data_IF_061710264083
#
_entry.id   IF_061710264083
#
_cell.length_a   1.000
_cell.length_b   1.000
_cell.length_c   1.000
_cell.angle_alpha   90.00
_cell.angle_beta   90.00
_cell.angle_gamma   90.00
#
_symmetry.space_group_name_H-M   'P 1'
#
loop_
_entity.id
_entity.type
_entity.pdbx_description
1 polymer ?
#
# COMPACT_ATOMS: atom_id res chain seq x y z
N UNK A 1 20.84 -30.30 -23.81
CA UNK A 1 19.31 -30.45 -23.46
C UNK A 1 19.77 -28.06 -22.94
N UNK A 2 19.44 -27.53 -23.23
CA UNK A 2 19.25 -26.29 -23.15
C UNK A 2 18.67 -25.70 -21.73
N UNK A 3 20.11 -25.83 -20.66
CA UNK A 3 19.70 -25.55 -19.37
C UNK A 3 19.25 -24.11 -19.20
N UNK A 4 19.00 -23.19 -20.04
CA UNK A 4 18.09 -21.99 -19.57
C UNK A 4 16.88 -22.46 -19.59
N UNK A 5 16.42 -23.22 -20.60
CA UNK A 5 15.23 -23.73 -20.73
C UNK A 5 14.64 -24.33 -19.71
N UNK A 6 15.24 -25.49 -18.85
CA UNK A 6 15.05 -26.31 -17.55
C UNK A 6 14.87 -25.34 -16.42
N UNK A 7 15.92 -24.21 -16.27
CA UNK A 7 15.86 -23.27 -15.36
C UNK A 7 14.67 -22.62 -14.87
N UNK A 8 14.51 -22.21 -16.28
CA UNK A 8 13.17 -21.33 -16.30
C UNK A 8 12.02 -22.12 -16.10
N UNK A 9 11.80 -23.21 -16.63
CA UNK A 9 10.79 -24.42 -16.48
C UNK A 9 10.92 -24.90 -14.44
N UNK A 10 11.97 -24.97 -14.36
CA UNK A 10 12.12 -25.22 -12.98
C UNK A 10 11.43 -23.91 -11.94
N UNK A 11 11.83 -22.71 -12.24
CA UNK A 11 11.23 -21.27 -11.58
C UNK A 11 10.05 -21.43 -11.96
N UNK A 12 9.30 -21.72 -12.75
CA UNK A 12 7.90 -21.53 -12.83
C UNK A 12 7.31 -22.96 -11.95
N UNK A 13 8.04 -23.81 -12.05
CA UNK A 13 6.87 -24.90 -11.60
C UNK A 13 7.13 -24.62 -10.24
N UNK A 14 8.55 -24.39 -9.47
CA UNK A 14 8.53 -23.68 -7.89
C UNK A 14 7.95 -22.68 -7.66
N UNK A 15 7.27 -21.34 -8.36
CA UNK A 15 6.73 -20.31 -8.34
C UNK A 15 4.80 -20.99 -8.13
N UNK A 16 4.42 -22.15 -9.36
CA UNK A 16 2.79 -22.83 -9.60
C UNK A 16 2.59 -23.39 -8.29
N UNK A 17 4.13 -23.95 -7.27
CA UNK A 17 3.78 -24.65 -6.30
C UNK A 17 4.28 -24.20 -5.17
N UNK A 18 4.61 -22.82 -4.79
CA UNK A 18 4.80 -22.12 -3.67
C UNK A 18 4.00 -21.97 -2.75
N UNK A 19 3.79 -22.47 -1.50
CA UNK A 19 2.69 -22.82 -0.72
C UNK A 19 2.86 -21.07 -0.51
N UNK A 20 2.00 -20.00 -0.06
CA UNK A 20 1.96 -19.02 0.02
C UNK A 20 2.22 -18.81 1.35
N UNK A 21 1.71 -19.93 2.23
CA UNK A 21 2.17 -19.67 3.71
C UNK A 21 2.99 -20.32 4.19
N UNK A 22 3.81 -21.34 3.34
CA UNK A 22 5.57 -21.33 3.41
C UNK A 22 6.40 -20.34 3.16
N UNK A 23 5.98 -19.29 2.09
CA UNK A 23 6.56 -18.39 1.45
C UNK A 23 6.39 -17.28 2.93
N UNK A 24 5.18 -17.40 3.39
CA UNK A 24 5.13 -15.93 4.39
C UNK A 24 5.82 -16.42 5.54
N UNK A 25 6.28 -17.30 5.70
CA UNK A 25 6.92 -18.01 7.36
C UNK A 25 8.68 -17.55 6.29
N UNK A 26 8.93 -18.19 5.34
CA UNK A 26 10.46 -17.75 5.30
C UNK A 26 10.86 -16.35 4.98
N UNK A 27 9.44 -15.39 4.72
CA UNK A 27 9.67 -14.21 4.90
C UNK A 27 9.66 -13.72 5.93
N UNK A 28 9.02 -13.92 6.70
CA UNK A 28 8.88 -13.79 8.36
C UNK A 28 10.39 -13.99 9.09
N UNK A 29 10.80 -15.08 8.46
CA UNK A 29 11.86 -15.46 9.58
C UNK A 29 13.40 -15.22 8.87
N UNK A 30 13.41 -14.66 7.51
CA UNK A 30 14.61 -13.06 7.08
C UNK A 30 14.06 -12.50 8.27
N UNK A 31 12.95 -12.13 8.06
CA UNK A 31 12.80 -10.43 8.43
C UNK A 31 12.74 -10.36 10.15
N UNK A 32 12.80 -11.08 10.47
CA UNK A 32 12.79 -11.07 11.75
C UNK A 32 14.81 -11.63 12.46
N UNK A 33 15.38 -11.74 11.67
CA UNK A 33 16.63 -11.90 11.59
C UNK A 33 18.11 -10.43 11.35
N UNK A 34 16.81 -10.09 9.97
CA UNK A 34 17.62 -9.02 9.76
C UNK A 34 16.26 -7.43 9.35
N UNK A 35 15.69 -7.03 10.20
CA UNK A 35 14.79 -6.27 9.88
C UNK A 35 14.84 -4.68 8.85
N UNK A 36 16.34 -5.00 9.40
CA UNK A 36 16.72 -3.78 8.50
C UNK A 36 17.74 -4.36 6.75
N UNK A 37 17.35 -4.88 6.80
CA UNK A 37 18.18 -5.92 5.68
C UNK A 37 17.45 -5.60 4.56
N UNK A 38 16.21 -5.62 4.41
CA UNK A 38 15.19 -5.63 3.28
C UNK A 38 15.05 -4.06 3.05
N UNK A 39 14.72 -2.82 3.98
CA UNK A 39 14.87 -1.87 3.93
C UNK A 39 15.88 -1.25 2.98
N UNK A 40 17.21 -1.72 3.45
CA UNK A 40 18.45 -1.04 3.08
C UNK A 40 18.46 -1.79 1.59
N UNK A 41 18.32 -2.97 1.18
CA UNK A 41 18.11 -3.55 -0.12
C UNK A 41 17.16 -2.90 -0.60
N UNK A 42 15.99 -2.79 -0.49
CA UNK A 42 14.59 -2.23 -1.67
C UNK A 42 15.53 -0.85 -1.51
N UNK A 43 15.45 -0.33 -1.11
CA UNK A 43 15.74 1.57 -0.92
C UNK A 43 16.96 1.73 -1.24
N UNK A 44 18.06 0.75 -1.77
CA UNK A 44 19.04 0.72 -2.94
C UNK A 44 18.54 0.61 -4.61
N UNK A 45 17.38 -0.90 -4.90
CA UNK A 45 16.59 -0.45 -6.11
C UNK A 45 15.70 1.19 -6.73
N UNK A 46 15.92 0.47 -7.85
CA UNK A 46 15.31 1.86 -8.44
C UNK A 46 13.70 1.26 -8.33
N UNK A 47 13.02 1.99 -7.89
CA UNK A 47 11.51 2.14 -7.80
C UNK A 47 10.69 1.59 -9.06
N UNK A 48 10.63 2.03 -10.41
CA UNK A 48 10.31 2.25 -11.37
C UNK A 48 10.11 0.73 -12.05
N UNK A 49 11.22 -0.34 -11.95
CA UNK A 49 11.10 -1.62 -12.19
C UNK A 49 10.37 -2.58 -10.85
N UNK A 50 10.11 -1.72 -9.87
CA UNK A 50 9.97 -2.43 -8.67
C UNK A 50 7.82 -2.36 -9.16
N UNK A 51 7.66 -1.07 -8.96
CA UNK A 51 6.28 -0.67 -9.61
C UNK A 51 5.51 -1.86 -10.81
N UNK A 52 6.71 -1.63 -11.89
CA UNK A 52 6.09 -2.70 -12.94
C UNK A 52 5.80 -4.24 -12.89
N UNK A 53 6.32 -4.57 -11.58
CA UNK A 53 6.52 -6.18 -11.54
C UNK A 53 4.72 -6.18 -10.41
N UNK A 54 4.73 -4.91 -9.44
CA UNK A 54 3.34 -5.02 -8.55
C UNK A 54 2.39 -4.46 -9.72
N UNK A 55 2.45 -4.12 -10.67
CA UNK A 55 1.41 -4.28 -11.84
C UNK A 55 1.31 -5.15 -12.35
N UNK A 56 2.04 -5.59 -12.95
CA UNK A 56 2.07 -7.38 -13.40
C UNK A 56 1.20 -8.27 -12.57
N UNK A 57 2.00 -8.37 -11.21
CA UNK A 57 1.50 -9.26 -10.00
C UNK A 57 -0.08 -8.90 -9.85
N UNK A 58 -0.81 -7.90 -9.54
CA UNK A 58 -1.45 -7.23 -9.30
C UNK A 58 -2.78 -7.71 -10.69
N UNK A 59 -2.16 -7.04 -11.73
CA UNK A 59 -2.99 -7.90 -12.81
C UNK A 59 -3.66 -9.12 -12.76
N UNK A 60 -2.21 -9.74 -13.12
CA UNK A 60 -2.08 -11.31 -13.41
C UNK A 60 -2.61 -12.62 -11.88
N UNK A 61 -2.33 -12.21 -10.66
CA UNK A 61 -2.66 -12.68 -9.73
C UNK A 61 -3.26 -12.23 -8.65
N UNK A 62 -4.13 -11.18 -8.61
CA UNK A 62 -4.70 -10.61 -7.65
C UNK A 62 -5.27 -11.51 -6.00
N UNK A 63 -5.36 -12.46 -6.22
CA UNK A 63 -5.42 -13.09 -5.18
C UNK A 63 -4.60 -13.93 -4.41
N UNK A 64 -3.33 -14.17 -5.30
CA UNK A 64 -1.75 -14.72 -4.67
C UNK A 64 -1.64 -13.01 -3.80
N UNK A 65 -2.15 -12.30 -3.83
CA UNK A 65 -1.01 -11.21 -3.30
C UNK A 65 -1.85 -11.28 -1.94
N UNK A 66 -3.52 -11.61 -2.44
CA UNK A 66 -4.15 -11.15 -1.00
C UNK A 66 -3.60 -12.00 0.22
N UNK A 67 -3.92 -13.74 -0.83
CA UNK A 67 -3.09 -15.14 0.07
C UNK A 67 -2.20 -14.72 1.34
N UNK A 68 -1.00 -13.97 0.30
CA UNK A 68 0.57 -13.72 0.74
C UNK A 68 0.40 -12.39 2.08
N UNK A 69 -0.68 -11.55 1.57
CA UNK A 69 -0.43 -10.48 3.00
C UNK A 69 -1.40 -11.30 3.81
N UNK A 70 -1.91 -11.99 3.90
CA UNK A 70 -2.64 -12.66 4.90
C UNK A 70 -2.06 -13.51 5.83
N UNK A 71 -0.56 -13.70 5.35
CA UNK A 71 0.41 -14.57 6.21
C UNK A 71 1.76 -13.91 6.60
N UNK A 72 1.63 -12.08 5.91
CA UNK A 72 3.09 -11.71 5.92
C UNK A 72 2.47 -10.81 7.88
N UNK A 73 3.62 -10.88 8.76
CA UNK A 73 3.65 -10.06 10.11
C UNK A 73 3.10 -9.05 9.65
N UNK A 74 2.20 -7.95 10.05
CA UNK A 74 2.04 -6.26 10.01
C UNK A 74 3.13 -5.62 10.77
N UNK A 75 3.64 -6.41 12.40
CA UNK A 75 4.82 -5.64 12.83
C UNK A 75 6.12 -5.41 11.79
N UNK A 76 5.93 -6.85 10.82
CA UNK A 76 6.84 -6.44 10.14
C UNK A 76 7.49 -5.07 8.76
N UNK A 77 5.77 -5.24 8.33
CA UNK A 77 5.65 -4.50 6.99
C UNK A 77 5.43 -2.75 7.19
N UNK A 78 5.07 -2.48 8.56
CA UNK A 78 5.11 -1.25 9.57
C UNK A 78 6.48 -1.23 9.84
N UNK A 79 7.37 -2.04 10.40
CA UNK A 79 9.01 -1.63 10.50
C UNK A 79 9.43 -1.37 9.27
N UNK A 80 9.09 -1.67 8.26
CA UNK A 80 9.94 -2.06 7.15
C UNK A 80 9.57 -0.52 6.46
N UNK A 81 8.57 -0.46 6.17
CA UNK A 81 7.42 0.98 5.80
C UNK A 81 8.22 2.06 6.41
N UNK A 82 8.27 2.13 7.80
CA UNK A 82 8.90 3.39 8.76
C UNK A 82 10.30 3.60 7.97
N UNK A 83 11.22 2.53 8.35
CA UNK A 83 12.71 2.79 8.33
C UNK A 83 12.73 2.98 6.45
N UNK A 84 12.22 2.38 5.31
CA UNK A 84 12.16 3.22 4.35
C UNK A 84 11.86 4.81 4.41
N UNK A 85 10.76 5.08 4.53
CA UNK A 85 10.35 6.78 4.65
C UNK A 85 10.74 7.61 5.34
N UNK A 86 11.80 6.92 6.32
CA UNK A 86 13.12 7.32 7.37
C UNK A 86 14.06 7.69 6.55
N UNK A 87 14.56 6.66 5.21
CA UNK A 87 16.16 6.74 4.96
C UNK A 87 15.97 7.34 3.60
N UNK A 88 14.61 7.15 3.15
CA UNK A 88 14.29 7.21 1.20
C UNK A 88 13.15 8.07 1.46
N UNK A 89 12.78 9.02 2.11
CA UNK A 89 11.19 10.17 1.78
C UNK A 89 10.59 10.24 0.51
N UNK A 90 11.22 10.03 -0.64
CA UNK A 90 10.47 9.88 -1.59
C UNK A 90 10.30 8.82 -2.04
N UNK A 91 10.67 7.50 -1.72
CA UNK A 91 10.71 5.98 -2.47
C UNK A 91 9.24 5.95 -2.46
N UNK A 92 8.14 5.81 -1.96
CA UNK A 92 6.76 5.52 -2.44
C UNK A 92 6.34 6.45 -2.80
N UNK A 93 6.66 8.03 -3.08
CA UNK A 93 6.24 8.63 -4.23
C UNK A 93 7.30 8.13 -5.63
N UNK A 94 7.72 8.11 -5.41
CA UNK A 94 8.52 7.62 -7.14
C UNK A 94 7.77 6.35 -7.43
N UNK A 95 7.88 5.34 -6.23
CA UNK A 95 7.29 4.04 -6.52
C UNK A 95 5.61 4.14 -7.09
N UNK A 96 4.78 4.89 -6.47
CA UNK A 96 3.21 5.22 -6.31
C UNK A 96 3.12 5.91 -7.86
N UNK A 97 3.88 7.11 -8.11
CA UNK A 97 3.97 7.71 -9.64
C UNK A 97 3.76 6.35 -10.56
N UNK A 98 4.39 5.24 -10.86
CA UNK A 98 4.82 4.06 -11.54
C UNK A 98 3.44 2.98 -11.47
N UNK A 99 2.77 3.07 -10.19
CA UNK A 99 1.93 2.14 -10.13
C UNK A 99 -0.07 2.10 -10.44
N UNK A 100 -0.26 1.35 -11.43
CA UNK A 100 -1.48 1.83 -11.54
C UNK A 100 -2.44 2.39 -10.69
N UNK A 101 -3.20 3.41 -10.78
CA UNK A 101 -4.33 3.84 -9.44
C UNK A 101 -5.35 2.79 -9.34
N UNK A 102 -5.64 1.95 -10.22
CA UNK A 102 -7.34 1.32 -10.23
C UNK A 102 -6.80 0.24 -9.58
N UNK A 103 -5.16 -0.53 -9.82
CA UNK A 103 -4.84 -1.94 -8.87
C UNK A 103 -4.95 -1.63 -7.63
N UNK A 104 -4.12 -0.31 -7.20
CA UNK A 104 -4.04 0.14 -5.77
C UNK A 104 -5.36 0.00 -5.40
N UNK A 105 -6.80 0.83 -6.04
CA UNK A 105 -7.93 1.09 -5.18
C UNK A 105 -8.61 -0.39 -5.30
N UNK A 106 -8.40 -1.59 -6.23
CA UNK A 106 -9.35 -2.75 -5.94
C UNK A 106 -8.34 -3.44 -4.61
N UNK A 107 -6.93 -3.68 -4.75
CA UNK A 107 -6.64 -3.99 -4.03
C UNK A 107 -6.90 -3.80 -2.55
N UNK A 108 -6.84 -2.27 -2.50
CA UNK A 108 -7.54 -1.81 -0.73
C UNK A 108 -8.79 -2.29 -0.43
N UNK A 109 -9.86 -2.28 -1.89
CA UNK A 109 -11.14 -2.75 -1.39
C UNK A 109 -11.36 -4.41 -1.07
N UNK A 110 -10.37 -4.66 -1.52
CA UNK A 110 -10.01 -6.73 -1.32
C UNK A 110 -9.78 -6.48 0.24
N UNK A 111 -8.41 -6.06 0.34
CA UNK A 111 -7.63 -5.84 1.39
C UNK A 111 -8.87 -5.73 2.99
N UNK A 112 -9.75 -4.71 2.98
CA UNK A 112 -10.88 -4.15 3.59
C UNK A 112 -11.84 -5.13 3.89
N UNK A 113 -12.00 -5.66 2.70
CA UNK A 113 -13.55 -6.84 2.80
C UNK A 113 -13.00 -8.06 3.74
N UNK A 114 -11.88 -8.64 2.87
CA UNK A 114 -11.01 -9.89 3.07
C UNK A 114 -10.39 -9.93 4.64
N UNK A 115 -9.26 -8.86 4.61
CA UNK A 115 -8.41 -9.03 6.37
C UNK A 115 -8.25 -7.80 6.41
N UNK A 116 -9.87 -7.33 7.21
CA UNK A 116 -9.77 -5.43 7.43
C UNK A 116 -8.98 -5.65 9.54
N UNK A 117 -8.55 -6.50 9.71
CA UNK A 117 -7.69 -6.58 10.42
C UNK A 117 -6.39 -6.07 10.34
N UNK A 118 -5.83 -6.82 9.27
CA UNK A 118 -4.46 -6.56 8.83
C UNK A 118 -4.41 -5.38 8.79
N UNK A 119 -5.03 -4.01 7.34
CA UNK A 119 -5.18 -3.25 7.21
C UNK A 119 -5.19 -1.75 8.71
N UNK A 120 -5.96 -2.60 9.53
CA UNK A 120 -6.26 -1.71 10.63
C UNK A 120 -4.75 -1.40 11.59
N UNK A 121 -4.03 -2.83 11.84
CA UNK A 121 -2.93 -2.92 12.60
C UNK A 121 -1.80 -2.11 11.85
N UNK A 122 -1.88 -2.31 10.64
CA UNK A 122 -0.84 -1.89 9.45
C UNK A 122 -0.75 -0.40 9.46
N UNK A 123 -2.19 0.29 9.54
CA UNK A 123 -2.40 2.09 9.42
C UNK A 123 -1.75 1.98 10.97
N UNK A 124 -2.22 1.44 12.04
CA UNK A 124 -1.98 2.35 12.95
C UNK A 124 -0.55 1.71 13.70
N UNK A 125 0.13 1.21 13.01
CA UNK A 125 1.78 0.71 12.99
C UNK A 125 2.49 1.54 12.32
N UNK A 126 2.20 1.61 11.01
CA UNK A 126 3.16 3.06 10.31
C UNK A 126 3.33 4.70 11.25
N UNK A 127 4.17 4.89 10.88
CA UNK A 127 4.40 6.35 11.61
C UNK A 127 3.39 7.67 10.63
N UNK A 128 2.35 8.19 11.35
CA UNK A 128 1.24 8.65 10.37
C UNK A 128 2.18 9.64 10.33
N UNK A 129 2.84 11.24 10.80
CA UNK A 129 3.72 11.85 10.47
C UNK A 129 4.68 12.07 9.04
N UNK A 130 5.25 10.74 9.04
CA UNK A 130 5.91 9.93 8.09
C UNK A 130 5.10 10.08 6.75
N UNK A 131 4.13 9.07 7.03
CA UNK A 131 2.92 9.05 6.00
C UNK A 131 2.45 10.23 5.51
N UNK A 132 1.62 10.98 6.27
CA UNK A 132 1.82 11.98 5.90
C UNK A 132 2.32 13.44 4.95
N UNK A 133 3.93 13.48 5.22
CA UNK A 133 4.50 13.93 4.59
C UNK A 133 5.16 13.32 2.88
N UNK A 134 4.65 11.50 2.69
CA UNK A 134 5.02 11.41 1.67
C UNK A 134 4.17 11.55 0.88
N UNK A 135 2.41 11.66 1.76
CA UNK A 135 1.11 11.70 0.99
C UNK A 135 1.15 12.94 0.22
N UNK A 136 1.46 13.84 1.10
CA UNK A 136 1.03 15.55 1.07
C UNK A 136 2.28 15.79 -0.47
N UNK A 137 3.33 14.99 -0.09
CA UNK A 137 4.62 15.86 -1.23
C UNK A 137 4.04 15.16 -2.61
N UNK A 138 3.54 13.53 -2.59
CA UNK A 138 2.55 12.82 -4.08
C UNK A 138 1.49 13.92 -4.58
N UNK A 139 0.13 14.53 -3.51
CA UNK A 139 -0.39 14.86 -3.82
C UNK A 139 -0.17 16.47 -4.21
N UNK A 140 0.77 16.71 -3.87
CA UNK A 140 1.55 18.11 -4.45
C UNK A 140 1.54 18.13 -5.53
N UNK A 141 2.80 17.07 -6.03
CA UNK A 141 3.20 16.57 -7.56
C UNK A 141 2.54 16.42 -8.40
N UNK A 142 1.17 15.15 -7.53
CA UNK A 142 0.41 14.69 -8.64
C UNK A 142 -1.35 15.31 -8.26
N UNK A 143 -2.04 16.37 -8.63
CA UNK A 143 -3.04 17.05 -7.81
C UNK A 143 -4.58 16.15 -8.36
N UNK A 144 -4.36 15.35 -9.56
CA UNK A 144 -5.37 14.83 -10.26
C UNK A 144 -5.45 13.16 -9.34
N UNK A 145 -4.63 12.82 -8.86
CA UNK A 145 -5.01 11.69 -7.84
C UNK A 145 -5.89 11.46 -6.78
N UNK A 146 -5.99 12.96 -6.02
CA UNK A 146 -7.61 12.92 -5.03
C UNK A 146 -8.55 12.26 -5.62
N UNK A 147 -9.76 13.70 -6.86
CA UNK A 147 -10.16 13.20 -7.32
C UNK A 147 -10.67 12.02 -7.92
N UNK A 148 -9.56 11.84 -8.53
CA UNK A 148 -9.56 10.10 -9.26
C UNK A 148 -9.42 9.14 -8.38
N UNK A 149 -9.03 9.03 -7.00
CA UNK A 149 -9.35 8.29 -5.77
C UNK A 149 -10.20 8.10 -5.45
N UNK A 150 -10.89 9.27 -4.93
CA UNK A 150 -12.37 9.37 -4.53
C UNK A 150 -13.17 8.84 -5.32
N UNK A 151 -13.04 9.15 -6.82
CA UNK A 151 -14.65 8.65 -7.49
C UNK A 151 -14.37 7.14 -7.93
N UNK A 152 -12.74 6.18 -7.52
CA UNK A 152 -12.71 5.34 -7.41
C UNK A 152 -13.42 3.98 -5.81
N UNK A 153 -14.06 5.07 -5.00
CA UNK A 153 -14.54 4.28 -3.62
C UNK A 153 -15.77 4.37 -3.83
N UNK A 154 -15.98 3.12 -3.33
CA UNK A 154 -17.64 2.68 -3.11
C UNK A 154 -18.27 4.11 -2.04
N UNK A 155 -19.56 3.94 -2.53
CA UNK A 155 -20.53 4.90 -1.80
C UNK A 155 -20.35 4.19 -0.18
N UNK A 156 -20.07 3.62 0.13
CA UNK A 156 -20.38 3.09 1.63
C UNK A 156 -19.32 3.21 2.13
N UNK A 157 -17.71 3.13 1.38
CA UNK A 157 -16.45 3.47 1.82
C UNK A 157 -16.55 5.18 1.81
N UNK A 158 -16.74 5.97 1.08
CA UNK A 158 -17.01 7.52 0.96
C UNK A 158 -17.78 8.13 2.28
N UNK A 159 -18.79 7.50 2.57
CA UNK A 159 -19.66 7.99 3.52
C UNK A 159 -19.09 7.57 5.42
N UNK A 160 -18.41 6.80 5.19
CA UNK A 160 -17.57 6.02 6.17
C UNK A 160 -16.57 7.33 6.19
N UNK A 161 -15.66 7.42 5.31
CA UNK A 161 -14.60 8.66 5.64
C UNK A 161 -15.07 9.85 5.72
N UNK A 162 -16.55 10.42 5.16
CA UNK A 162 -16.36 11.52 5.53
C UNK A 162 -17.34 11.82 7.35
N UNK A 163 -18.12 10.82 7.56
CA UNK A 163 -18.65 10.51 8.94
C UNK A 163 -17.32 10.89 10.29
N UNK A 164 -16.16 10.50 9.56
CA UNK A 164 -15.35 9.69 10.76
C UNK A 164 -14.56 10.90 10.85
N UNK A 165 -14.04 11.56 9.45
CA UNK A 165 -13.80 13.15 9.20
C UNK A 165 -14.37 14.27 10.06
N UNK A 166 -15.71 13.95 9.98
CA UNK A 166 -16.62 14.94 10.76
C UNK A 166 -16.45 14.64 12.62
N UNK A 167 -16.01 13.41 12.80
CA UNK A 167 -16.60 13.27 14.35
C UNK A 167 -14.90 12.94 15.03
N UNK A 168 -13.62 12.98 14.16
CA UNK A 168 -12.39 12.47 15.00
C UNK A 168 -11.18 14.00 14.28
N UNK A 169 -11.82 14.41 13.04
CA UNK A 169 -11.37 15.77 12.62
C UNK A 169 -12.12 16.96 12.33
N UNK A 170 -12.65 17.46 13.41
CA UNK A 170 -14.40 18.11 13.46
C UNK A 170 -13.55 19.81 12.83
N UNK A 171 -11.85 20.15 13.20
CA UNK A 171 -11.48 21.61 12.87
C UNK A 171 -11.73 21.51 10.97
N UNK A 172 -10.51 20.06 10.70
CA UNK A 172 -10.25 20.10 9.50
C UNK A 172 -11.35 19.64 8.25
N UNK A 173 -12.61 18.88 9.08
CA UNK A 173 -14.10 19.20 8.02
C UNK A 173 -14.75 20.28 7.91
N UNK A 174 -14.54 21.29 9.04
CA UNK A 174 -15.30 22.27 9.02
C UNK A 174 -14.16 23.65 7.85
N UNK A 175 -12.57 23.11 8.12
CA UNK A 175 -11.61 24.10 7.07
C UNK A 175 -12.39 23.69 5.82
N UNK A 176 -11.81 22.44 5.46
CA UNK A 176 -12.71 22.03 3.91
C UNK A 176 -14.33 22.37 3.46
N UNK A 177 -15.08 22.46 4.61
CA UNK A 177 -16.30 22.59 4.12
C UNK A 177 -16.54 24.35 4.09
N UNK A 178 -15.43 25.15 4.67
CA UNK A 178 -15.30 26.86 4.34
C UNK A 178 -14.85 26.80 2.96
N UNK A 179 -14.26 26.23 2.80
CA UNK A 179 -13.19 26.16 0.89
C UNK A 179 -14.08 26.17 0.30
N UNK A 180 -15.50 25.08 0.43
CA UNK A 180 -15.98 25.06 -0.53
C UNK A 180 -17.22 26.01 -0.67
N UNK A 181 -17.81 26.76 0.66
CA UNK A 181 -18.87 26.87 0.71
C UNK A 181 -18.68 28.32 1.18
N UNK A 182 -17.65 28.96 1.70
CA UNK A 182 -17.22 30.37 1.84
C UNK A 182 -17.61 30.07 3.37
N UNK A 183 -18.10 29.95 4.09
CA UNK A 183 -18.44 29.66 5.60
C UNK A 183 -18.49 27.73 6.10
N UNK A 184 -18.48 27.94 7.27
CA UNK A 184 -18.95 26.69 7.54
C UNK A 184 -19.76 25.79 7.60
N UNK A 185 -20.01 24.62 7.18
CA UNK A 185 -21.31 23.87 6.88
C UNK A 185 -21.67 23.42 8.41
N UNK A 186 -22.67 24.30 8.76
CA UNK A 186 -23.06 23.88 9.77
C UNK A 186 -24.80 23.12 9.48
N UNK A 187 -25.00 21.61 9.85
CA UNK A 187 -26.39 21.19 10.01
C UNK A 187 -27.18 21.18 11.00
N UNK A 188 -28.23 22.06 10.47
CA UNK A 188 -29.05 22.58 11.34
C UNK A 188 -30.25 20.88 11.57
#
# INVERSE_FOLDING_TARGET
>A
MNITKWLVKLIYKVVEHIDTKALGNAVNDVLQKKPDFVSDVVGAIDPKPIANSINNLLSEHPERIMDLVAEIDTKFVSHFVNNLLTRKPRYFSDLLESIEPELIANTFNNLLEDNPQFGSDLINAINPELMGQTVNGYIIDNPEITPRFIASLDRESLVSLVKTLRTEQEELFDELSCAFHGEPYRLN
#
